data_IF_093189054477
#
_entry.id   IF_093189054477
#
_cell.length_a   1.000
_cell.length_b   1.000
_cell.length_c   1.000
_cell.angle_alpha   90.00
_cell.angle_beta   90.00
_cell.angle_gamma   90.00
#
_symmetry.space_group_name_H-M   'P 1'
#
loop_
_entity.id
_entity.type
_entity.pdbx_description
1 polymer ?
#
# COMPACT_ATOMS: atom_id res chain seq x y z
N UNK A 1 10.13 7.77 12.71
CA UNK A 1 9.34 7.08 12.01
C UNK A 1 9.93 6.69 10.31
N UNK A 2 9.69 6.25 9.76
CA UNK A 2 10.11 5.29 8.78
C UNK A 2 9.58 6.19 6.85
N UNK A 3 10.43 6.05 6.15
CA UNK A 3 10.01 6.71 4.89
C UNK A 3 9.83 5.04 4.01
N UNK A 4 8.80 4.87 3.43
CA UNK A 4 8.72 3.83 2.25
C UNK A 4 7.86 4.32 1.53
N UNK A 5 8.18 3.66 -0.04
CA UNK A 5 7.54 4.12 -1.47
C UNK A 5 6.37 2.81 -1.97
N UNK A 6 5.28 3.55 -2.37
CA UNK A 6 3.74 3.00 -2.98
C UNK A 6 3.49 3.33 -4.37
N UNK A 7 3.53 2.67 -5.06
CA UNK A 7 2.51 3.07 -6.21
C UNK A 7 1.52 2.20 -6.47
N UNK A 8 0.22 2.76 -7.08
CA UNK A 8 -0.99 2.32 -8.20
C UNK A 8 -0.33 3.15 -8.81
N UNK A 9 0.84 2.02 -10.26
CA UNK A 9 1.63 2.91 -11.18
C UNK A 9 0.26 3.38 -11.89
N UNK A 10 0.04 4.76 -12.02
CA UNK A 10 -0.97 5.27 -13.07
C UNK A 10 -0.07 6.20 -14.03
N UNK A 11 -0.23 5.91 -15.14
CA UNK A 11 0.56 6.16 -16.37
C UNK A 11 -0.14 6.88 -17.61
N UNK A 12 0.10 8.03 -18.01
CA UNK A 12 -0.70 8.05 -19.74
C UNK A 12 -1.26 6.71 -20.58
N UNK A 13 -3.14 7.05 -21.05
CA UNK A 13 -2.79 5.51 -21.58
C UNK A 13 -2.09 5.57 -22.87
N UNK A 14 -1.59 6.69 -23.55
CA UNK A 14 -0.57 6.69 -24.44
C UNK A 14 0.87 6.34 -24.55
N UNK A 15 0.94 6.48 -23.12
CA UNK A 15 2.84 6.26 -22.84
C UNK A 15 3.15 4.85 -23.21
N UNK A 16 4.38 4.14 -23.75
CA UNK A 16 4.42 3.31 -23.97
C UNK A 16 4.28 2.51 -22.89
N UNK A 17 4.12 1.01 -22.73
CA UNK A 17 4.22 0.14 -21.64
C UNK A 17 4.89 -0.48 -21.21
N UNK A 18 6.26 -0.79 -22.31
CA UNK A 18 7.37 -1.19 -21.95
C UNK A 18 8.85 0.25 -21.25
N UNK A 19 7.86 1.22 -21.23
CA UNK A 19 8.94 2.74 -20.59
C UNK A 19 7.88 2.72 -19.39
N UNK A 20 7.10 2.29 -19.26
CA UNK A 20 5.70 2.47 -18.47
C UNK A 20 6.80 1.65 -17.05
N UNK A 21 6.63 0.07 -17.64
CA UNK A 21 7.52 -0.60 -16.65
C UNK A 21 8.91 -0.47 -16.35
N UNK A 22 9.75 0.35 -17.23
CA UNK A 22 10.76 0.63 -16.81
C UNK A 22 11.13 1.96 -16.09
N UNK A 23 10.44 2.46 -16.19
CA UNK A 23 10.20 3.96 -15.36
C UNK A 23 9.88 3.39 -13.58
N UNK A 24 8.83 2.74 -13.50
CA UNK A 24 8.53 1.84 -12.15
C UNK A 24 9.26 0.66 -11.46
N UNK A 25 9.99 0.25 -12.12
CA UNK A 25 11.47 -0.61 -11.85
C UNK A 25 12.32 0.07 -11.33
N UNK A 26 12.78 1.78 -11.75
CA UNK A 26 13.49 2.66 -11.67
C UNK A 26 13.24 3.33 -10.62
N UNK A 27 12.36 3.35 -9.89
CA UNK A 27 11.22 4.30 -8.85
C UNK A 27 11.74 3.12 -8.00
N UNK A 28 11.22 1.92 -7.90
CA UNK A 28 11.57 0.97 -6.89
C UNK A 28 13.27 0.66 -6.33
N UNK A 29 14.09 1.09 -7.28
CA UNK A 29 15.82 0.99 -7.51
C UNK A 29 16.27 1.92 -6.89
N UNK A 30 15.73 2.96 -7.51
CA UNK A 30 15.94 4.04 -6.49
C UNK A 30 15.55 4.14 -4.92
N UNK A 31 14.68 3.87 -4.96
CA UNK A 31 13.80 3.71 -3.54
C UNK A 31 14.74 3.21 -2.61
N UNK A 32 15.31 1.78 -3.04
CA UNK A 32 16.21 0.84 -2.28
C UNK A 32 17.71 1.56 -1.75
N UNK A 33 18.17 2.50 -3.41
CA UNK A 33 19.66 3.47 -2.85
C UNK A 33 19.30 4.35 -2.14
N UNK A 34 18.26 5.10 -1.78
CA UNK A 34 17.92 6.39 -1.06
C UNK A 34 17.56 5.68 0.13
N UNK A 35 17.43 4.15 0.26
CA UNK A 35 17.24 3.43 1.89
C UNK A 35 16.30 3.58 2.58
N UNK A 36 14.85 3.64 1.41
CA UNK A 36 13.45 3.83 2.21
C UNK A 36 13.24 2.42 2.63
N UNK A 37 12.69 2.12 3.69
CA UNK A 37 12.58 0.70 4.66
C UNK A 37 11.06 -0.17 3.81
N UNK A 38 10.85 0.14 2.94
CA UNK A 38 9.45 -0.68 2.38
C UNK A 38 9.23 -0.23 0.61
N UNK A 39 9.01 -0.60 -0.09
CA UNK A 39 8.22 -0.51 -1.43
C UNK A 39 7.00 -1.31 -1.80
N UNK A 40 5.78 -1.12 -1.81
CA UNK A 40 4.62 -1.38 -2.15
C UNK A 40 4.68 -1.26 -4.10
N UNK A 41 3.79 -2.47 -4.58
CA UNK A 41 3.24 -1.49 -5.77
C UNK A 41 1.88 -2.91 -5.97
N UNK A 42 0.75 -1.45 -6.50
CA UNK A 42 -0.19 -2.48 -7.11
C UNK A 42 -0.54 -2.94 -8.40
N UNK A 43 -1.89 -3.60 -8.49
CA UNK A 43 -2.15 -4.67 -9.59
C UNK A 43 -3.46 -4.19 -9.75
N UNK A 44 -3.19 -4.01 -11.04
CA UNK A 44 -4.83 -4.26 -12.42
C UNK A 44 -4.40 -5.27 -13.42
N UNK A 45 -5.60 -5.74 -14.01
CA UNK A 45 -5.24 -6.63 -15.27
C UNK A 45 -6.10 -5.68 -16.19
N UNK A 46 -7.06 -5.03 -15.98
CA UNK A 46 -7.77 -4.28 -16.50
C UNK A 46 -7.90 -2.91 -17.20
N UNK A 47 -6.93 -2.42 -16.64
CA UNK A 47 -6.23 -1.13 -16.28
C UNK A 47 -5.16 -0.60 -16.93
N UNK A 48 -5.35 0.11 -17.68
CA UNK A 48 -4.30 0.37 -19.46
C UNK A 48 -3.53 1.54 -18.53
N UNK A 49 -4.26 2.25 -17.82
CA UNK A 49 -3.17 3.39 -16.91
C UNK A 49 -2.66 2.70 -15.77
N UNK A 50 -2.95 1.54 -15.21
CA UNK A 50 -2.60 0.87 -13.98
C UNK A 50 -2.22 -0.18 -14.59
N UNK A 51 -1.02 -0.20 -15.01
CA UNK A 51 -0.59 -1.60 -16.11
C UNK A 51 0.76 -2.64 -15.44
N UNK A 52 0.66 -2.23 -14.33
CA UNK A 52 1.13 -3.40 -13.56
C UNK A 52 0.44 -4.49 -13.28
N UNK A 53 0.26 -5.76 -14.09
CA UNK A 53 -0.63 -6.24 -14.22
C UNK A 53 -0.71 -7.91 -13.21
N UNK A 54 0.46 -7.45 -12.24
CA UNK A 54 0.79 -8.82 -11.09
C UNK A 54 2.06 -7.81 -10.85
N UNK A 55 1.73 -7.75 -9.25
CA UNK A 55 2.55 -7.16 -8.34
C UNK A 55 3.55 -8.45 -7.79
N UNK A 56 3.16 -9.65 -7.58
CA UNK A 56 4.35 -10.57 -7.48
C UNK A 56 5.32 -10.83 -8.68
N UNK A 57 4.94 -10.59 -9.73
CA UNK A 57 5.52 -10.80 -11.21
C UNK A 57 6.80 -9.64 -11.30
N UNK A 58 5.95 -8.20 -10.74
CA UNK A 58 7.24 -7.20 -11.19
C UNK A 58 8.04 -7.42 -10.10
N UNK A 59 7.32 -7.15 -8.96
CA UNK A 59 9.05 -7.86 -7.48
C UNK A 59 9.72 -8.50 -7.67
N UNK A 60 9.41 -9.77 -8.49
CA UNK A 60 10.10 -10.60 -8.88
C UNK A 60 10.83 -10.44 -9.77
N UNK A 61 11.28 -9.68 -10.90
CA UNK A 61 11.92 -8.89 -11.59
C UNK A 61 12.89 -7.99 -11.16
N UNK A 62 12.75 -7.47 -9.19
CA UNK A 62 13.51 -6.60 -9.14
C UNK A 62 14.25 -7.38 -7.84
N UNK A 63 14.24 -8.34 -8.06
CA UNK A 63 14.09 -8.98 -6.28
C UNK A 63 15.54 -9.16 -6.42
N UNK A 64 16.68 -9.32 -6.82
CA UNK A 64 18.12 -9.83 -7.27
C UNK A 64 18.47 -8.15 -7.66
N UNK A 65 18.39 -7.36 -7.63
CA UNK A 65 18.58 -5.68 -8.02
C UNK A 65 18.76 -5.02 -6.79
N UNK A 66 17.75 -5.51 -5.60
CA UNK A 66 17.27 -4.63 -4.61
C UNK A 66 18.29 -5.27 -3.38
N UNK A 67 18.50 -5.13 -2.55
CA UNK A 67 19.25 -5.60 -1.36
C UNK A 67 19.14 -5.54 -0.10
N UNK A 68 18.08 -3.75 0.52
CA UNK A 68 17.85 -3.99 1.62
C UNK A 68 16.22 -3.54 2.27
N UNK A 69 15.65 -2.92 0.95
CA UNK A 69 14.23 -2.69 1.07
C UNK A 69 13.57 -3.56 1.02
N UNK A 70 12.15 -3.53 1.80
CA UNK A 70 11.29 -4.55 1.95
C UNK A 70 10.71 -4.66 0.61
N UNK A 71 9.74 -5.21 -0.21
CA UNK A 71 9.17 -5.30 -1.20
C UNK A 71 7.63 -6.24 -1.39
N UNK A 72 6.79 -5.05 -1.14
CA UNK A 72 5.34 -5.59 -0.84
C UNK A 72 4.26 -5.70 -1.97
N UNK A 73 3.47 -6.39 -2.14
CA UNK A 73 2.14 -6.19 -2.71
C UNK A 73 0.94 -5.35 -2.44
N UNK A 74 1.01 -4.73 -3.45
CA UNK A 74 0.32 -3.50 -2.70
C UNK A 74 -1.26 -3.03 -3.50
N UNK A 75 -1.64 -3.96 -3.62
CA UNK A 75 -2.13 -5.39 -3.01
C UNK A 75 -2.42 -6.84 -4.23
N UNK A 76 -1.85 -7.97 -3.77
CA UNK A 76 -2.58 -8.86 -4.72
C UNK A 76 -3.67 -9.41 -4.12
N UNK A 77 -5.06 -9.52 -5.49
CA UNK A 77 -6.10 -9.32 -6.00
C UNK A 77 -6.84 -11.07 -5.34
N UNK A 78 -6.80 -11.04 -3.96
CA UNK A 78 -7.08 -12.54 -3.94
C UNK A 78 -8.05 -13.31 -4.84
N UNK A 79 -9.15 -12.86 -4.94
CA UNK A 79 -10.29 -13.52 -5.61
C UNK A 79 -10.15 -13.69 -7.03
N UNK A 80 -9.16 -13.00 -7.67
CA UNK A 80 -8.86 -13.29 -9.06
C UNK A 80 -7.71 -13.97 -9.17
N UNK A 81 -7.61 -15.12 -8.72
CA UNK A 81 -6.48 -16.29 -8.33
C UNK A 81 -6.80 -17.27 -7.63
N UNK A 82 -6.50 -18.90 -8.15
CA UNK A 82 -6.66 -19.81 -6.97
C UNK A 82 -5.64 -19.77 -6.04
N UNK A 83 -6.00 -20.07 -4.41
CA UNK A 83 -5.55 -20.24 -3.36
C UNK A 83 -4.39 -21.02 -3.41
N UNK A 84 -4.26 -22.34 -4.13
CA UNK A 84 -2.83 -22.75 -4.29
C UNK A 84 -1.79 -21.94 -5.38
N UNK A 85 -2.22 -21.29 -6.02
CA UNK A 85 -1.37 -20.16 -7.17
C UNK A 85 -0.46 -19.68 -6.48
N UNK A 86 -1.13 -18.78 -5.51
CA UNK A 86 -0.88 -17.71 -4.77
C UNK A 86 0.32 -18.37 -3.68
N UNK A 87 -0.15 -19.05 -3.15
CA UNK A 87 0.80 -19.64 -1.67
C UNK A 87 2.12 -20.25 -2.32
N UNK A 88 2.32 -20.98 -3.36
CA UNK A 88 3.07 -21.37 -4.26
C UNK A 88 4.28 -20.55 -5.04
N UNK A 89 3.37 -19.33 -5.29
CA UNK A 89 4.39 -17.70 -5.87
C UNK A 89 4.60 -16.77 -4.63
N UNK A 90 3.99 -17.12 -3.75
CA UNK A 90 4.33 -15.66 -2.25
C UNK A 90 5.51 -16.81 -1.70
N UNK A 91 5.38 -17.60 -1.66
CA UNK A 91 6.25 -18.81 -0.74
C UNK A 91 7.84 -18.37 -1.93
N UNK A 92 7.53 -18.98 -3.07
CA UNK A 92 8.86 -18.87 -3.60
C UNK A 92 9.49 -17.37 -3.76
N UNK A 93 8.42 -16.46 -4.08
CA UNK A 93 8.91 -14.96 -4.11
C UNK A 93 9.79 -14.39 -2.61
N UNK A 94 8.96 -15.00 -1.53
CA UNK A 94 9.64 -14.38 -0.22
C UNK A 94 11.24 -15.42 0.08
N UNK A 95 11.35 -16.28 -0.59
CA UNK A 95 12.99 -17.03 -0.88
C UNK A 95 13.50 -16.34 -2.03
N UNK A 96 13.04 -15.83 -2.74
CA UNK A 96 13.73 -14.80 -3.69
C UNK A 96 14.32 -13.43 -3.51
N UNK A 97 13.47 -13.03 -2.34
CA UNK A 97 13.43 -12.10 -1.63
C UNK A 97 14.59 -11.85 -0.43
N UNK A 98 15.00 -13.06 0.15
CA UNK A 98 15.48 -13.31 1.56
C UNK A 98 14.77 -13.42 2.53
N UNK A 99 13.52 -13.14 2.65
CA UNK A 99 12.41 -12.73 3.81
C UNK A 99 12.66 -11.40 3.39
N UNK A 100 12.43 -10.40 2.71
CA UNK A 100 12.01 -9.17 2.56
C UNK A 100 11.06 -8.88 1.78
N UNK A 101 9.96 -9.99 2.22
CA UNK A 101 8.85 -9.67 1.64
C UNK A 101 7.75 -9.33 2.36
N UNK A 102 6.82 -8.39 2.08
CA UNK A 102 5.36 -7.82 2.45
C UNK A 102 4.69 -8.72 1.76
N UNK A 103 3.46 -9.27 2.21
CA UNK A 103 2.38 -9.66 1.40
C UNK A 103 1.11 -9.45 1.85
N UNK A 104 1.16 -7.83 0.84
CA UNK A 104 0.12 -7.48 0.82
C UNK A 104 -1.55 -8.19 0.04
N UNK A 105 -2.62 -7.52 0.50
CA UNK A 105 -3.82 -8.58 0.05
C UNK A 105 -5.29 -7.91 -0.08
N UNK A 106 -5.78 -7.72 -0.39
CA UNK A 106 -7.04 -7.43 -1.12
C UNK A 106 -8.25 -8.36 -1.35
N UNK A 107 -9.76 -7.74 -1.13
CA UNK A 107 -10.62 -8.20 -2.01
C UNK A 107 -10.93 -8.05 -3.30
N UNK A 108 -9.53 -6.99 -3.56
CA UNK A 108 -9.88 -6.16 -4.81
C UNK A 108 -10.99 -4.90 -5.04
N UNK A 109 -10.89 -4.17 -5.75
CA UNK A 109 -11.00 -2.81 -6.11
C UNK A 109 -11.86 -2.94 -7.50
N UNK A 110 -11.12 -3.33 -8.30
CA UNK A 110 -11.84 -2.67 -9.66
C UNK A 110 -12.81 -3.64 -10.22
N UNK A 111 -14.16 -3.40 -10.34
CA UNK A 111 -15.10 -4.20 -11.36
C UNK A 111 -14.90 -4.73 -12.52
N UNK A 112 -13.67 -4.20 -13.05
CA UNK A 112 -14.00 -4.65 -14.77
C UNK A 112 -12.51 -5.93 -14.43
N UNK A 113 -11.99 -5.81 -13.50
CA UNK A 113 -10.88 -6.99 -13.05
C UNK A 113 -12.06 -8.26 -12.65
N UNK A 114 -12.91 -7.77 -11.49
CA UNK A 114 -13.92 -8.58 -11.20
C UNK A 114 -14.45 -9.07 -12.19
N UNK A 115 -15.00 -9.01 -13.13
CA UNK A 115 -15.95 -9.00 -14.91
C UNK A 115 -14.74 -10.25 -15.21
N UNK A 116 -13.93 -9.72 -15.51
CA UNK A 116 -12.98 -10.83 -16.32
C UNK A 116 -12.65 -11.96 -15.89
N UNK A 117 -12.21 -11.60 -14.55
CA UNK A 117 -12.36 -13.62 -13.67
C UNK A 117 -13.41 -13.82 -13.22
N UNK A 118 -14.76 -13.75 -13.88
CA UNK A 118 -16.14 -14.19 -13.23
C UNK A 118 -16.34 -13.63 -12.02
N UNK A 119 -16.13 -12.64 -11.29
CA UNK A 119 -16.17 -12.38 -10.06
C UNK A 119 -17.45 -11.12 -9.50
N UNK A 120 -17.95 -10.98 -10.74
CA UNK A 120 -18.27 -9.58 -10.20
C UNK A 120 -19.26 -9.45 -9.76
N UNK A 121 -20.73 -10.59 -9.83
CA UNK A 121 -21.53 -11.04 -9.27
C UNK A 121 -21.46 -11.61 -8.02
N UNK A 122 -19.82 -12.07 -7.47
CA UNK A 122 -19.97 -12.70 -6.07
C UNK A 122 -19.77 -11.96 -5.04
N UNK A 123 -19.95 -12.64 -4.32
CA UNK A 123 -19.46 -11.97 -2.63
C UNK A 123 -17.63 -11.91 -2.57
N UNK A 124 -17.18 -11.10 -3.24
CA UNK A 124 -15.52 -11.09 -3.18
C UNK A 124 -15.14 -10.95 -1.77
N UNK A 125 -15.67 -10.22 -0.63
CA UNK A 125 -15.18 -9.83 0.57
C UNK A 125 -15.13 -11.98 1.39
N UNK A 126 -16.09 -12.82 1.10
CA UNK A 126 -16.11 -14.28 1.30
C UNK A 126 -15.14 -14.44 0.14
N UNK A 127 -15.06 -15.23 -0.76
CA UNK A 127 -13.76 -15.27 -1.58
C UNK A 127 -12.55 -14.51 -1.09
N UNK A 128 -12.20 -13.93 -0.85
CA UNK A 128 -11.40 -12.78 0.03
C UNK A 128 -10.84 -13.55 1.08
N UNK A 129 -11.74 -13.69 2.10
CA UNK A 129 -11.17 -14.35 3.45
C UNK A 129 -11.05 -15.91 3.34
N UNK A 130 -11.57 -16.73 2.07
CA UNK A 130 -11.57 -17.97 2.40
C UNK A 130 -10.23 -18.42 1.14
N UNK A 131 -9.75 -17.61 0.59
CA UNK A 131 -8.78 -17.58 -0.48
C UNK A 131 -7.20 -17.21 0.53
N UNK A 132 -7.81 -16.57 1.59
CA UNK A 132 -6.29 -16.06 2.29
C UNK A 132 -6.10 -17.22 3.91
N UNK A 133 -7.34 -17.52 3.75
CA UNK A 133 -7.81 -19.09 4.89
C UNK A 133 -6.90 -19.64 4.43
N UNK A 134 -7.30 -20.51 3.03
CA UNK A 134 -6.44 -21.90 2.16
C UNK A 134 -5.20 -21.20 2.22
N UNK A 135 -4.59 -20.43 1.43
CA UNK A 135 -3.25 -19.75 1.21
C UNK A 135 -2.64 -20.27 3.12
N UNK A 136 -2.65 -19.65 3.84
CA UNK A 136 -2.58 -19.75 5.56
C UNK A 136 -2.12 -21.17 6.08
N UNK A 137 -3.58 -22.50 5.35
CA UNK A 137 -3.57 -23.37 5.64
C UNK A 137 -2.61 -24.31 5.04
N UNK A 138 -2.39 -23.89 3.94
CA UNK A 138 -1.30 -24.47 2.83
C UNK A 138 0.18 -24.83 3.29
N UNK A 139 0.25 -23.59 4.08
CA UNK A 139 1.42 -22.81 4.70
C UNK A 139 1.35 -23.53 6.25
N UNK A 140 0.49 -23.76 6.51
CA UNK A 140 0.76 -24.39 7.88
C UNK A 140 0.89 -25.93 7.39
N UNK A 141 0.35 -26.66 6.85
CA UNK A 141 0.22 -28.02 6.94
C UNK A 141 1.36 -28.92 6.09
N UNK A 142 1.60 -29.88 6.23
CA UNK A 142 1.67 -31.22 5.65
C UNK A 142 0.87 -31.73 4.19
N UNK A 143 1.59 -32.32 3.36
CA UNK A 143 0.79 -33.11 2.40
C UNK A 143 0.35 -34.46 3.10
N UNK A 144 -0.51 -34.75 2.70
CA UNK A 144 -2.08 -34.18 1.73
C UNK A 144 -1.92 -33.12 2.14
N UNK A 145 -3.06 -32.54 0.80
CA UNK A 145 -3.46 -31.05 1.37
C UNK A 145 -5.21 -31.93 0.64
N UNK A 146 -6.24 -31.71 1.80
CA UNK A 146 -7.37 -31.81 1.40
C UNK A 146 -8.41 -30.54 2.23
N UNK A 147 -8.22 -29.60 1.39
CA UNK A 147 -9.32 -28.18 2.22
C UNK A 147 -9.96 -27.93 1.18
N UNK A 148 -11.48 -27.70 1.51
CA UNK A 148 -12.51 -27.62 0.51
C UNK A 148 -13.11 -26.43 1.31
N UNK A 149 -13.52 -25.26 0.81
CA UNK A 149 -14.34 -24.22 0.44
C UNK A 149 -15.33 -24.22 -0.25
N UNK A 150 -16.29 -23.22 -0.07
CA UNK A 150 -17.31 -22.29 -1.10
C UNK A 150 -16.76 -22.32 -2.74
N UNK A 151 -15.68 -22.00 -2.52
CA UNK A 151 -15.40 -21.53 -3.87
C UNK A 151 -13.92 -22.58 -4.31
N UNK A 152 -13.27 -22.57 -3.49
CA UNK A 152 -11.75 -23.70 -4.31
C UNK A 152 -12.24 -24.62 -3.22
N UNK A 153 -11.46 -25.61 -4.02
CA UNK A 153 -10.73 -26.85 -3.45
C UNK A 153 -9.25 -27.10 -3.81
N UNK A 154 -8.46 -27.73 -2.78
CA UNK A 154 -6.99 -27.70 -2.67
C UNK A 154 -6.71 -29.30 -2.18
N UNK A 155 -6.33 -30.13 -3.01
CA UNK A 155 -5.90 -31.49 -2.61
C UNK A 155 -5.21 -32.07 -3.91
N UNK A 156 -4.10 -32.60 -2.67
CA UNK A 156 -3.22 -33.44 -3.67
C UNK A 156 -3.32 -35.14 -3.30
N UNK A 157 -4.36 -35.80 -2.52
CA UNK A 157 -4.28 -36.93 -2.10
C UNK A 157 -4.40 -38.21 -2.84
N UNK A 158 -4.83 -37.75 -4.47
CA UNK A 158 -5.02 -38.66 -5.45
C UNK A 158 -3.70 -38.66 -6.44
N UNK A 159 -2.58 -37.67 -6.03
CA UNK A 159 -1.61 -38.23 -7.33
C UNK A 159 -0.52 -37.78 -6.34
N UNK A 160 0.00 -37.64 -5.05
CA UNK A 160 0.98 -37.62 -4.41
C UNK A 160 1.82 -38.61 -4.43
N UNK A 161 3.26 -37.86 -4.74
CA UNK A 161 4.19 -39.04 -3.99
C UNK A 161 5.58 -38.23 -3.45
N UNK A 162 5.57 -38.90 -2.47
CA UNK A 162 5.87 -37.93 -1.57
C UNK A 162 7.77 -38.54 -1.24
N UNK A 163 7.74 -39.69 -1.74
CA UNK A 163 9.78 -39.95 -1.78
C UNK A 163 9.68 -39.42 -2.84
N UNK A 164 9.26 -38.74 -3.67
CA UNK A 164 9.77 -38.01 -5.00
C UNK A 164 9.93 -36.28 -4.84
N UNK A 165 9.18 -35.95 -3.62
CA UNK A 165 8.42 -34.77 -3.57
C UNK A 165 7.49 -33.90 -4.46
N UNK A 166 6.73 -34.73 -5.18
CA UNK A 166 5.41 -34.81 -6.36
C UNK A 166 4.35 -34.55 -4.75
N UNK A 167 3.32 -33.72 -5.01
CA UNK A 167 2.17 -33.23 -4.30
C UNK A 167 2.64 -32.74 -2.82
N UNK A 168 3.85 -32.17 -2.39
CA UNK A 168 4.29 -31.33 -1.70
C UNK A 168 4.38 -29.69 -2.09
N UNK A 169 3.56 -29.13 -1.51
CA UNK A 169 3.78 -27.37 -1.29
C UNK A 169 5.28 -26.64 -0.50
N UNK A 170 5.58 -26.04 -1.40
CA UNK A 170 7.29 -25.04 -0.85
C UNK A 170 6.29 -24.35 0.27
N UNK A 171 6.72 -23.71 1.25
CA UNK A 171 6.33 -22.90 2.63
C UNK A 171 7.52 -21.50 2.07
N UNK A 172 6.56 -20.35 2.92
CA UNK A 172 8.05 -19.18 3.06
C UNK A 172 8.64 -19.40 3.56
N UNK A 173 10.23 -18.63 3.52
CA UNK A 173 11.46 -18.12 4.25
C UNK A 173 11.09 -17.81 5.44
N UNK A 174 10.24 -16.31 5.18
CA UNK A 174 9.71 -15.95 6.87
C UNK A 174 8.79 -16.71 7.82
N UNK A 175 8.38 -16.67 8.75
CA UNK A 175 7.76 -17.83 10.05
C UNK A 175 6.78 -17.17 11.02
N UNK A 176 5.96 -17.53 11.11
CA UNK A 176 5.18 -18.52 10.00
C UNK A 176 4.76 -18.34 8.89
N UNK A 177 4.62 -17.08 8.53
CA UNK A 177 5.05 -16.52 7.26
C UNK A 177 4.97 -15.63 6.98
N UNK A 178 5.72 -14.37 5.49
CA UNK A 178 5.36 -13.15 5.83
C UNK A 178 4.62 -12.16 6.16
N UNK A 179 4.89 -11.06 6.54
CA UNK A 179 4.27 -10.00 7.28
C UNK A 179 2.87 -10.03 6.30
N UNK A 180 1.55 -9.82 6.74
CA UNK A 180 0.34 -9.74 6.03
C UNK A 180 -0.48 -8.50 5.99
N UNK A 181 -0.10 -7.47 4.42
CA UNK A 181 -0.56 -6.09 4.80
C UNK A 181 -1.82 -5.93 3.95
N UNK A 182 -2.45 -4.57 4.90
CA UNK A 182 -3.67 -4.76 4.16
C UNK A 182 -3.94 -3.55 3.89
N UNK A 183 -4.35 -3.30 2.55
CA UNK A 183 -4.93 -1.88 2.24
C UNK A 183 -6.34 -0.98 2.68
N UNK A 184 -6.07 0.10 3.38
CA UNK A 184 -7.50 0.76 4.05
C UNK A 184 -8.08 2.12 3.70
N UNK A 185 -9.61 1.87 2.81
CA UNK A 185 -10.01 2.98 2.21
C UNK A 185 -11.13 3.56 3.19
N UNK A 186 -12.21 2.63 3.54
CA UNK A 186 -13.38 3.23 4.24
C UNK A 186 -12.69 3.62 5.59
N UNK A 187 -13.33 4.50 6.16
CA UNK A 187 -13.68 5.21 7.37
C UNK A 187 -14.18 4.48 8.78
N UNK A 188 -13.93 4.50 9.41
CA UNK A 188 -14.34 3.76 10.90
C UNK A 188 -14.16 2.21 10.05
N UNK A 189 -13.62 1.75 9.52
CA UNK A 189 -13.16 0.35 8.80
C UNK A 189 -13.74 -1.18 9.73
N UNK A 190 -14.76 -1.97 9.77
CA UNK A 190 -14.81 -3.08 10.56
C UNK A 190 -13.53 -4.11 9.61
N UNK A 191 -13.65 -4.10 8.69
CA UNK A 191 -12.49 -4.98 7.66
C UNK A 191 -11.23 -4.36 8.40
N UNK A 192 -10.92 -3.27 8.88
CA UNK A 192 -9.34 -3.38 9.44
C UNK A 192 -9.73 -3.75 11.06
N UNK A 193 -10.65 -3.90 11.51
CA UNK A 193 -10.85 -4.46 12.92
C UNK A 193 -10.34 -6.11 13.44
N UNK A 194 -11.20 -6.49 11.72
CA UNK A 194 -11.12 -7.77 11.53
C UNK A 194 -9.61 -8.32 11.03
N UNK A 195 -8.65 -7.33 10.35
CA UNK A 195 -7.66 -7.63 9.85
C UNK A 195 -6.41 -7.37 11.06
N UNK A 196 -6.80 -6.52 11.88
CA UNK A 196 -6.15 -6.28 13.14
C UNK A 196 -5.99 -7.53 14.02
N UNK A 197 -7.31 -8.06 14.12
CA UNK A 197 -7.26 -9.19 15.10
C UNK A 197 -6.59 -10.02 14.44
N UNK A 198 -6.29 -10.50 13.15
CA UNK A 198 -5.62 -11.79 12.59
C UNK A 198 -3.94 -11.13 12.76
N UNK A 199 -3.86 -9.66 13.36
CA UNK A 199 -2.53 -9.70 13.28
C UNK A 199 -1.65 -8.76 12.10
N UNK A 200 -2.51 -8.65 11.19
CA UNK A 200 -2.54 -7.75 10.01
C UNK A 200 -2.14 -6.19 10.41
N UNK A 201 -1.18 -5.80 9.03
CA UNK A 201 -0.62 -4.46 9.35
C UNK A 201 -1.59 -3.48 8.45
N UNK A 202 -2.23 -2.00 8.49
CA UNK A 202 -2.64 -1.47 7.51
C UNK A 202 -1.88 -0.52 7.15
N UNK A 203 -2.57 -0.47 5.60
CA UNK A 203 -1.94 1.12 4.86
C UNK A 203 -3.03 1.84 4.72
N UNK A 204 -2.62 2.84 5.44
CA UNK A 204 -4.19 3.88 4.62
C UNK A 204 -3.83 4.81 3.39
N UNK A 205 -4.59 4.41 2.86
CA UNK A 205 -4.49 5.05 1.32
C UNK A 205 -3.95 6.70 1.17
N UNK A 206 -3.37 6.68 0.03
CA UNK A 206 -2.83 8.17 0.03
C UNK A 206 -3.71 9.38 -0.27
N UNK A 207 -5.04 9.32 -0.74
CA UNK A 207 -5.93 10.09 -1.28
C UNK A 207 -7.36 10.48 -0.40
N UNK A 208 -6.73 9.70 1.01
CA UNK A 208 -7.64 10.32 2.33
C UNK A 208 -7.49 11.15 2.87
N UNK A 209 -8.55 12.19 3.01
CA UNK A 209 -8.40 13.04 3.51
C UNK A 209 -7.79 13.02 5.58
N UNK A 210 -7.43 14.10 6.06
CA UNK A 210 -7.01 13.38 7.23
C UNK A 210 -7.79 13.05 8.27
N UNK A 211 -9.24 13.40 7.97
CA UNK A 211 -10.28 13.21 8.73
C UNK A 211 -10.71 11.51 9.25
N UNK A 212 -10.77 11.08 7.49
CA UNK A 212 -11.12 9.52 7.24
C UNK A 212 -9.61 9.04 7.90
N UNK A 213 -8.23 9.13 7.28
CA UNK A 213 -7.40 8.41 7.95
C UNK A 213 -7.13 8.07 9.21
N UNK A 214 -7.58 9.25 9.64
CA UNK A 214 -7.65 9.46 11.51
C UNK A 214 -8.76 8.38 12.08
N UNK A 215 -9.53 8.44 11.54
CA UNK A 215 -10.59 6.91 11.79
C UNK A 215 -10.15 5.41 12.16
N UNK A 216 -8.62 5.51 11.46
CA UNK A 216 -8.30 3.69 10.93
C UNK A 216 -7.85 3.14 11.99
N UNK A 217 -6.68 3.90 12.88
CA UNK A 217 -5.88 3.55 14.19
C UNK A 217 -7.04 3.54 15.48
N UNK A 218 -7.97 3.72 15.20
CA UNK A 218 -8.64 2.88 16.65
C UNK A 218 -9.78 2.37 16.01
N UNK A 219 -9.70 1.98 14.98
CA UNK A 219 -10.29 0.72 14.08
C UNK A 219 -9.23 -0.49 14.53
N UNK A 220 -8.02 -0.01 13.99
CA UNK A 220 -6.62 -1.24 13.86
C UNK A 220 -6.38 -1.70 15.85
N UNK A 221 -6.42 -0.34 16.45
CA UNK A 221 -6.49 -0.82 18.08
C UNK A 221 -7.41 -2.02 18.44
N UNK A 222 -8.93 -1.09 18.02
CA UNK A 222 -9.75 -2.31 18.52
C UNK A 222 -9.61 -3.76 18.26
N UNK A 223 -8.91 -3.80 16.84
CA UNK A 223 -8.95 -5.71 16.73
C UNK A 223 -7.50 -5.83 17.55
N UNK A 224 -6.73 -4.83 17.78
CA UNK A 224 -6.04 -6.07 18.66
C UNK A 224 -5.83 -6.28 19.94
N UNK A 225 -6.47 -5.32 20.69
CA UNK A 225 -7.09 -5.57 21.71
C UNK A 225 -8.08 -6.74 21.75
N UNK A 226 -9.29 -6.88 20.83
CA UNK A 226 -10.24 -7.96 20.80
C UNK A 226 -9.69 -9.10 21.06
N UNK A 227 -8.42 -8.90 20.05
CA UNK A 227 -7.27 -10.54 20.15
C UNK A 227 -6.30 -10.74 21.33
N UNK A 228 -6.00 -9.93 21.79
CA UNK A 228 -4.92 -9.77 23.09
C UNK A 228 -3.43 -9.53 22.52
N UNK A 229 -3.96 -8.94 21.24
CA UNK A 229 -2.51 -8.70 20.53
C UNK A 229 -2.12 -7.00 20.88
N UNK A 230 -0.79 -6.86 20.79
CA UNK A 230 0.32 -5.66 20.86
C UNK A 230 -0.34 -4.68 19.91
N UNK A 231 -0.73 -3.66 20.34
CA UNK A 231 -0.93 -2.51 19.70
C UNK A 231 0.67 -1.78 19.33
N UNK A 232 0.93 -1.73 17.82
CA UNK A 232 2.13 -0.77 18.00
C UNK A 232 2.20 -0.07 16.70
N UNK A 233 2.29 0.83 17.00
CA UNK A 233 2.14 2.14 15.89
C UNK A 233 3.22 2.27 14.63
N UNK A 234 4.42 1.32 14.86
CA UNK A 234 5.25 1.33 13.98
C UNK A 234 4.55 0.09 12.78
N UNK A 235 3.13 -0.79 12.98
CA UNK A 235 2.63 -1.46 12.25
C UNK A 235 1.76 -0.82 11.17
N UNK A 236 1.33 0.68 11.63
CA UNK A 236 0.59 1.71 10.58
C UNK A 236 1.38 2.59 9.81
N UNK A 237 0.84 1.86 8.37
CA UNK A 237 1.25 2.88 7.50
C UNK A 237 0.52 3.80 6.54
N UNK A 238 1.12 5.56 6.32
CA UNK A 238 0.45 5.61 5.38
C UNK A 238 0.78 6.32 4.37
N UNK A 239 -0.18 6.53 3.37
CA UNK A 239 0.68 6.74 1.85
C UNK A 239 -0.17 8.00 1.79
N UNK A 240 1.23 9.53 0.96
CA UNK A 240 0.60 10.33 0.63
C UNK A 240 1.24 10.32 -0.97
N UNK A 241 0.61 11.39 -1.15
CA UNK A 241 0.74 12.13 -2.63
C UNK A 241 2.29 13.61 -2.13
N UNK A 242 3.40 12.86 -2.09
CA UNK A 242 4.32 14.16 -1.96
C UNK A 242 4.82 14.48 -3.37
N UNK A 243 5.45 15.80 -3.44
CA UNK A 243 6.64 16.42 -4.35
C UNK A 243 7.52 17.55 -3.82
N UNK A 244 8.60 16.92 -3.86
CA UNK A 244 10.08 18.15 -3.11
C UNK A 244 10.38 18.41 -4.01
N UNK A 245 10.63 19.69 -4.30
CA UNK A 245 11.38 20.42 -5.03
C UNK A 245 11.72 21.91 -4.17
N UNK A 246 13.33 22.45 -4.30
CA UNK A 246 13.56 23.87 -3.51
C UNK A 246 13.07 25.13 -4.30
N UNK A 247 12.18 24.74 -5.80
CA UNK A 247 11.78 25.80 -6.35
C UNK A 247 10.42 25.85 -6.36
N UNK A 248 9.97 27.18 -5.74
CA UNK A 248 8.49 26.34 -5.16
C UNK A 248 7.81 26.89 -6.52
N UNK A 249 7.63 27.65 -7.25
CA UNK A 249 7.03 27.94 -8.56
C UNK A 249 7.08 26.50 -9.66
N UNK A 250 8.55 25.85 -9.64
CA UNK A 250 8.19 24.41 -10.11
C UNK A 250 7.58 23.38 -9.35
N UNK A 251 7.48 23.78 -8.08
CA UNK A 251 7.08 22.11 -7.27
C UNK A 251 5.14 22.97 -7.53
N UNK A 252 4.69 23.70 -7.46
CA UNK A 252 3.34 24.13 -8.03
C UNK A 252 3.27 23.37 -8.94
N UNK A 253 4.09 24.17 -10.15
CA UNK A 253 3.43 23.18 -11.39
C UNK A 253 3.70 22.42 -11.94
N UNK A 254 4.60 21.39 -11.49
CA UNK A 254 4.41 19.51 -11.27
C UNK A 254 3.27 19.19 -10.60
N UNK A 255 3.07 19.79 -9.34
CA UNK A 255 2.07 18.74 -8.78
C UNK A 255 0.71 19.39 -9.30
N UNK A 256 0.55 20.69 -9.59
CA UNK A 256 -0.86 21.06 -9.86
C UNK A 256 -1.17 21.65 -11.11
N UNK A 257 0.03 22.15 -12.14
CA UNK A 257 -0.20 22.79 -13.23
C UNK A 257 -0.47 21.63 -14.48
N UNK A 258 -0.71 22.19 -15.27
CA UNK A 258 -1.38 21.43 -16.89
C UNK A 258 -0.12 20.60 -17.11
N UNK A 259 -0.83 19.01 -17.20
CA UNK A 259 -0.32 17.62 -17.14
C UNK A 259 0.37 17.67 -15.95
N UNK A 260 0.56 17.67 -14.84
CA UNK A 260 1.34 16.65 -13.74
C UNK A 260 0.18 15.83 -13.44
N UNK A 261 1.24 15.27 -13.72
CA UNK A 261 1.00 13.57 -13.14
C UNK A 261 0.26 13.09 -11.64
N UNK A 262 0.72 14.08 -10.72
CA UNK A 262 -0.62 14.26 -9.69
C UNK A 262 -1.99 14.61 -9.75
N UNK A 263 -2.28 15.42 -10.85
CA UNK A 263 -3.32 16.29 -11.38
C UNK A 263 -4.63 14.92 -11.83
N UNK A 264 -3.41 14.45 -13.23
CA UNK A 264 -3.99 13.38 -14.06
C UNK A 264 -4.10 11.93 -12.87
N UNK A 265 -3.18 11.93 -11.80
CA UNK A 265 -3.69 10.67 -10.73
C UNK A 265 -5.48 10.71 -10.71
N UNK A 266 -5.11 12.02 -9.65
CA UNK A 266 -6.42 12.67 -8.72
C UNK A 266 -7.67 12.33 -9.75
N UNK A 267 -7.24 12.65 -11.07
CA UNK A 267 -8.21 13.03 -12.26
C UNK A 267 -9.46 11.82 -12.48
N UNK A 268 -8.25 10.53 -12.43
CA UNK A 268 -8.54 9.21 -12.62
C UNK A 268 -9.52 8.18 -11.88
N UNK A 269 -8.66 8.88 -10.74
CA UNK A 269 -9.35 8.14 -9.12
C UNK A 269 -10.96 9.21 -8.64
N UNK A 270 -11.37 10.49 -9.06
CA UNK A 270 -12.45 11.14 -9.00
C UNK A 270 -13.48 10.13 -10.19
N UNK A 271 -13.05 10.26 -11.33
CA UNK A 271 -13.69 9.92 -12.37
C UNK A 271 -14.39 8.11 -12.12
N UNK A 272 -13.50 7.25 -11.20
CA UNK A 272 -13.71 6.16 -10.61
C UNK A 272 -14.58 6.01 -9.39
N UNK A 273 -13.81 6.82 -8.55
CA UNK A 273 -15.05 7.40 -7.50
C UNK A 273 -16.10 7.52 -7.70
N UNK A 274 -16.56 8.50 -8.74
CA UNK A 274 -17.89 9.06 -9.06
C UNK A 274 -19.06 7.95 -9.59
N UNK A 275 -18.85 7.58 -10.02
CA UNK A 275 -19.45 6.48 -10.89
C UNK A 275 -19.61 5.07 -9.78
N UNK A 276 -18.88 5.05 -8.85
CA UNK A 276 -19.26 3.74 -7.76
C UNK A 276 -19.77 4.65 -6.62
N UNK A 277 -20.00 5.60 -6.90
CA UNK A 277 -20.83 6.56 -5.59
C UNK A 277 -19.76 6.18 -4.14
N UNK A 278 -18.86 6.47 -4.30
CA UNK A 278 -17.56 6.93 -3.32
C UNK A 278 -17.08 8.37 -3.42
N UNK A 279 -17.63 8.99 -3.72
CA UNK A 279 -17.21 10.61 -3.75
C UNK A 279 -16.90 11.23 -2.83
N UNK A 280 -17.96 10.78 -1.98
CA UNK A 280 -18.01 11.05 -0.14
C UNK A 280 -16.61 11.27 0.60
N UNK A 281 -15.57 10.13 -0.18
CA UNK A 281 -13.92 10.42 0.56
C UNK A 281 -13.36 11.45 0.48
N UNK A 282 -13.86 12.17 -0.77
CA UNK A 282 -12.80 13.36 -1.14
C UNK A 282 -14.11 14.88 -0.29
N UNK A 283 -14.96 15.24 0.20
CA UNK A 283 -16.10 15.71 0.87
C UNK A 283 -15.39 16.02 1.91
N UNK A 284 -14.83 17.76 1.95
CA UNK A 284 -14.91 18.21 3.37
C UNK A 284 -16.40 17.82 4.47
N UNK A 285 -17.52 18.43 3.63
CA UNK A 285 -18.62 18.67 4.04
C UNK A 285 -18.82 17.44 3.67
N UNK A 286 -20.12 16.62 4.21
CA UNK A 286 -20.29 15.00 3.58
C UNK A 286 -22.38 15.97 2.69
N UNK A 287 -22.57 16.91 2.76
CA UNK A 287 -23.48 17.81 2.40
C UNK A 287 -23.76 17.92 0.63
N UNK A 288 -22.47 18.36 0.61
CA UNK A 288 -21.77 18.71 -0.51
C UNK A 288 -22.67 17.85 -2.25
N UNK A 289 -23.35 18.03 -2.62
CA UNK A 289 -23.38 17.39 -3.75
C UNK A 289 -21.80 17.18 -4.66
N UNK A 290 -22.34 15.98 -5.07
CA UNK A 290 -21.32 15.47 -6.36
C UNK A 290 -20.71 16.55 -7.31
N UNK A 291 -21.65 16.79 -7.73
CA UNK A 291 -21.71 18.17 -8.57
C UNK A 291 -20.68 19.12 -8.49
N UNK A 292 -20.07 19.73 -7.19
CA UNK A 292 -19.47 20.74 -6.91
C UNK A 292 -18.26 20.28 -6.02
N UNK A 293 -17.73 18.87 -5.96
CA UNK A 293 -16.64 18.45 -6.13
C UNK A 293 -15.81 18.97 -7.63
N UNK A 294 -14.54 19.68 -6.95
CA UNK A 294 -13.48 20.76 -8.20
C UNK A 294 -12.34 19.36 -7.72
N UNK A 295 -11.80 19.42 -8.51
CA UNK A 295 -10.36 18.32 -9.03
C UNK A 295 -9.03 19.56 -8.57
N UNK A 296 -9.23 20.59 -8.65
CA UNK A 296 -8.45 21.72 -8.01
C UNK A 296 -8.52 21.28 -6.81
N UNK A 297 -9.47 21.45 -5.65
CA UNK A 297 -9.94 21.58 -4.55
C UNK A 297 -9.06 20.38 -3.76
N UNK A 298 -9.27 19.53 -4.44
CA UNK A 298 -9.10 17.97 -3.99
C UNK A 298 -7.36 17.55 -4.29
N UNK A 299 -7.11 18.26 -5.41
CA UNK A 299 -5.11 18.19 -5.34
C UNK A 299 -4.81 19.19 -4.38
N UNK A 300 -5.13 20.33 -4.75
CA UNK A 300 -4.77 21.42 -3.19
C UNK A 300 -4.70 20.46 -1.38
N UNK A 301 -5.85 19.81 -1.47
CA UNK A 301 -5.73 19.14 0.31
C UNK A 301 -5.08 17.84 -0.10
N UNK A 302 -4.93 17.49 -0.73
CA UNK A 302 -4.18 16.07 -0.98
C UNK A 302 -2.80 15.43 -1.54
N UNK A 303 -2.26 16.85 -2.08
CA UNK A 303 -0.91 16.83 -2.45
C UNK A 303 0.36 17.37 -1.49
N UNK A 304 1.06 16.90 -1.02
CA UNK A 304 1.63 17.46 0.06
C UNK A 304 3.13 18.24 -0.83
N UNK A 305 3.35 19.39 -1.24
CA UNK A 305 4.82 19.89 -2.21
C UNK A 305 5.16 21.17 -2.06
N UNK A 306 6.07 21.51 -2.52
CA UNK A 306 6.79 22.34 -1.76
C UNK A 306 8.14 22.43 -1.75
N UNK A 307 9.03 23.30 -1.04
CA UNK A 307 10.54 23.01 -0.53
C UNK A 307 10.66 21.84 0.48
N UNK A 308 12.08 21.23 0.75
CA UNK A 308 11.79 20.42 1.69
C UNK A 308 11.22 20.63 3.02
N UNK A 309 11.40 21.76 3.28
CA UNK A 309 11.10 22.54 5.16
C UNK A 309 9.61 22.29 4.93
N UNK A 310 9.18 23.07 3.61
CA UNK A 310 7.83 23.40 3.58
C UNK A 310 7.12 21.79 3.35
N UNK A 311 7.40 20.78 2.30
CA UNK A 311 7.16 19.87 2.78
C UNK A 311 7.07 18.66 4.06
N UNK A 312 8.45 18.99 5.10
CA UNK A 312 8.40 18.43 5.96
C UNK A 312 7.52 18.89 7.29
N UNK A 313 6.93 20.49 7.33
CA UNK A 313 6.14 20.82 7.99
C UNK A 313 4.93 20.52 7.94
N UNK A 314 4.42 20.23 6.82
CA UNK A 314 3.00 19.60 6.00
C UNK A 314 2.75 18.41 6.55
N UNK A 315 3.91 17.58 6.63
CA UNK A 315 3.87 16.42 6.85
C UNK A 315 3.85 16.01 8.75
N UNK A 316 4.78 16.90 9.34
CA UNK A 316 4.20 17.19 10.84
C UNK A 316 2.45 17.85 11.08
N UNK A 317 2.22 18.59 10.55
CA UNK A 317 1.23 18.86 10.83
C UNK A 317 -0.12 17.94 10.53
N UNK A 318 0.26 17.19 9.03
CA UNK A 318 -0.48 15.73 9.13
C UNK A 318 -0.21 14.68 9.64
N UNK A 319 0.54 14.58 10.46
CA UNK A 319 0.64 13.49 11.36
C UNK A 319 0.01 13.77 12.81
N UNK A 320 0.20 15.41 13.52
CA UNK A 320 -0.33 15.70 14.04
C UNK A 320 -1.91 15.51 14.48
N UNK A 321 -2.13 15.74 13.50
CA UNK A 321 -4.14 15.62 12.97
C UNK A 321 -4.45 14.37 12.87
N UNK A 322 -3.41 13.46 12.39
CA UNK A 322 -3.89 11.95 11.77
C UNK A 322 -3.40 11.11 12.94
N UNK A 323 -2.72 11.24 13.51
CA UNK A 323 -2.01 10.82 14.96
C UNK A 323 -0.24 9.87 14.34
N UNK A 324 0.16 9.23 15.16
CA UNK A 324 1.33 8.65 15.61
C UNK A 324 1.24 7.18 14.45
N UNK A 325 1.64 7.33 13.06
CA UNK A 325 1.91 6.21 12.39
C UNK A 325 3.71 6.23 12.26
N UNK A 326 3.82 4.79 12.24
CA UNK A 326 5.44 4.08 11.92
C UNK A 326 6.07 4.63 10.53
N UNK A 327 5.35 4.09 9.60
CA UNK A 327 5.90 4.68 8.31
C UNK A 327 4.94 5.60 7.50
N UNK A 328 5.89 6.33 6.39
CA UNK A 328 5.06 7.45 5.69
C UNK A 328 5.41 7.26 4.39
N UNK A 329 4.68 6.51 3.59
CA UNK A 329 4.85 6.07 2.05
C UNK A 329 4.33 7.19 0.99
N UNK A 330 5.74 7.53 0.56
CA UNK A 330 5.51 8.22 -0.94
C UNK A 330 5.10 7.95 -1.72
N UNK A 331 4.18 7.84 -2.32
CA UNK A 331 3.52 7.16 -3.46
C UNK A 331 3.43 8.21 -4.66
N UNK A 332 4.32 6.79 -4.96
CA UNK A 332 4.86 6.91 -6.58
C UNK A 332 3.65 7.28 -7.59
N UNK A 333 4.14 8.27 -8.62
CA UNK A 333 3.22 8.48 -9.79
C UNK A 333 3.80 8.39 -11.27
N UNK A 334 3.45 8.93 -12.27
CA UNK A 334 4.38 8.91 -13.90
C UNK A 334 4.94 9.71 -13.82
N UNK A 335 6.39 9.56 -14.24
CA UNK A 335 7.21 10.94 -13.93
C UNK A 335 7.51 11.28 -15.69
N UNK A 336 6.84 13.01 -15.20
CA UNK A 336 6.88 13.50 -16.56
C UNK A 336 7.91 14.40 -16.59
N UNK A 337 8.42 14.53 -15.64
CA UNK A 337 9.83 15.15 -15.96
C UNK A 337 10.73 14.13 -15.07
N UNK A 338 11.45 12.75 -15.76
CA UNK A 338 12.08 11.92 -14.77
C UNK A 338 13.18 12.84 -13.66
N UNK A 339 13.84 13.66 -14.25
CA UNK A 339 15.10 14.53 -13.33
C UNK A 339 14.50 15.08 -11.77
N UNK A 340 13.35 15.57 -12.49
CA UNK A 340 12.52 16.61 -11.08
C UNK A 340 11.51 15.61 -10.36
N UNK A 341 11.23 13.60 -10.80
CA UNK A 341 10.99 12.96 -9.77
C UNK A 341 12.06 12.32 -9.11
N UNK A 342 12.62 11.98 -9.75
CA UNK A 342 14.32 11.44 -8.81
C UNK A 342 14.27 12.62 -7.68
N UNK A 343 14.36 13.83 -8.04
CA UNK A 343 14.98 14.51 -6.81
C UNK A 343 14.22 14.45 -6.11
N UNK A 344 13.00 14.27 -6.78
CA UNK A 344 12.02 15.30 -5.31
C UNK A 344 12.38 13.59 -4.24
N UNK A 345 12.80 12.57 -4.69
CA UNK A 345 12.88 11.41 -4.02
C UNK A 345 14.06 11.33 -3.09
N UNK A 346 15.03 11.68 -3.80
CA UNK A 346 16.42 12.10 -3.22
C UNK A 346 16.18 13.27 -2.14
N UNK A 347 15.25 14.24 -2.50
CA UNK A 347 15.12 14.96 -1.46
C UNK A 347 13.93 15.31 -0.29
N UNK A 348 13.42 14.09 -0.22
CA UNK A 348 12.70 13.46 0.74
C UNK A 348 13.42 13.18 1.73
N UNK A 349 14.32 11.60 1.25
CA UNK A 349 15.01 11.02 1.88
C UNK A 349 16.64 12.27 2.66
N UNK A 350 17.15 12.73 1.82
CA UNK A 350 18.00 13.80 2.76
C UNK A 350 18.08 14.36 3.12
N UNK A 351 16.86 14.72 3.26
CA UNK A 351 16.46 16.90 3.64
C UNK A 351 15.21 16.21 4.67
N UNK A 352 13.94 16.14 4.13
CA UNK A 352 12.88 15.90 4.23
C UNK A 352 12.85 15.16 5.61
N UNK A 353 13.11 13.85 5.62
CA UNK A 353 12.85 12.29 7.05
C UNK A 353 13.91 12.77 7.74
N UNK A 354 15.26 13.26 7.48
CA UNK A 354 16.10 13.75 8.85
C UNK A 354 15.25 14.89 8.98
N UNK A 355 15.05 16.11 9.11
CA UNK A 355 14.10 17.17 9.72
C UNK A 355 13.42 16.80 10.13
N UNK A 356 11.58 15.82 10.20
CA UNK A 356 10.98 14.83 10.38
C UNK A 356 11.46 14.21 11.84
N UNK A 357 12.25 13.29 11.78
CA UNK A 357 12.56 12.21 12.91
C UNK A 357 13.65 13.55 13.78
N UNK A 358 14.03 14.53 13.61
CA UNK A 358 14.88 15.18 14.91
C UNK A 358 13.41 16.08 15.57
N UNK A 359 12.74 16.28 14.77
CA UNK A 359 11.45 17.25 15.38
C UNK A 359 10.53 16.15 16.25
N UNK A 360 10.71 15.09 15.67
CA UNK A 360 9.87 13.81 16.44
C UNK A 360 10.43 13.24 17.98
N UNK A 361 11.64 13.57 18.05
CA UNK A 361 13.00 12.66 19.12
C UNK A 361 12.83 14.12 19.97
N UNK A 362 12.73 15.77 19.15
CA UNK A 362 12.48 16.82 19.94
C UNK A 362 11.31 16.56 21.29
N UNK A 363 9.76 16.13 20.56
CA UNK A 363 8.99 16.69 21.34
C UNK A 363 8.94 15.28 22.22
N UNK A 364 9.53 13.98 22.17
CA UNK A 364 9.68 12.64 23.04
C UNK A 364 9.97 13.11 24.25
N UNK A 365 10.72 13.95 24.10
CA UNK A 365 12.14 14.23 25.19
C UNK A 365 11.46 15.55 25.91
N UNK A 366 10.62 16.44 25.68
CA UNK A 366 9.59 17.11 26.03
C UNK A 366 8.75 16.45 26.92
N UNK A 367 8.16 15.78 26.28
CA UNK A 367 6.84 14.52 27.10
C UNK A 367 7.34 13.78 28.00
N UNK A 368 8.57 13.28 28.11
CA UNK A 368 9.01 12.88 29.28
C UNK A 368 9.60 13.11 30.08
N UNK A 369 10.40 14.66 29.95
CA UNK A 369 10.70 15.37 31.11
C UNK A 369 9.64 15.79 31.48
N UNK A 370 8.54 16.32 31.10
CA UNK A 370 6.81 17.16 31.47
C UNK A 370 6.17 15.67 32.58
N UNK A 371 6.19 14.52 32.13
CA UNK A 371 5.67 13.40 33.25
C UNK A 371 6.60 12.93 34.38
N UNK A 372 7.67 13.56 34.05
CA UNK A 372 8.90 12.95 35.24
C UNK A 372 8.41 14.34 36.14
N UNK A 373 8.37 15.60 36.03
CA UNK A 373 8.00 17.15 36.70
C UNK A 373 7.01 16.54 37.45
N UNK A 374 5.47 16.15 37.01
CA UNK A 374 4.11 15.72 37.10
C UNK A 374 4.07 14.59 38.73
N UNK A 375 5.04 13.64 38.78
CA UNK A 375 5.24 12.85 39.32
C UNK A 375 6.07 13.17 41.06
N UNK A 376 6.33 14.28 41.15
CA UNK A 376 6.81 14.30 42.43
C UNK A 376 5.59 15.50 43.17
#
# INVERSE_FOLDING_TARGET
MDVGFFTMPIHPIDKDYKKSLLEDRHAFLLADRLGFSEAYCGEHVTDAAENITSSALFIASIASCTKNIRLGTGTVNMPNSHPAAIAGQIAMLDHMLDGRLNFGISPGGLASDAEVFGNLDKNRNEMFVECIDMVLEIWKRDAPYNIKGKYWNVSTERTQMTEIGQGIMQKPLQKPYPPIICTVVAPFSKGLVAAAARGWQPISANFLLPKWAKTHWPSYVQGCEESGLEVDSKNWRVAKSIFVCEDRNKAKEYALGNGSPYVFYYKQLLTKMLKHGRANLFKEDQNMADSDLKLEDICNKLILYGSADEVADKILEFREEVGDFGTLLYAGHDWADVDLAKKSMELMAEKVMPKINDNIKICLLYTSDAADETGR
#
